data_IF_446442636219
#
_entry.id   IF_446442636219
#
_cell.length_a   1.000
_cell.length_b   1.000
_cell.length_c   1.000
_cell.angle_alpha   90.00
_cell.angle_beta   90.00
_cell.angle_gamma   90.00
#
_symmetry.space_group_name_H-M   'P 1'
#
loop_
_entity.id
_entity.type
_entity.pdbx_description
1 polymer ?
#
# COMPACT_ATOMS: atom_id res chain seq x y z
N UNK A 1 35.39 -17.43 25.02
CA UNK A 1 34.02 -17.54 25.45
C UNK A 1 33.35 -16.59 24.30
N UNK A 2 32.57 -16.76 23.53
CA UNK A 2 31.98 -15.75 22.85
C UNK A 2 30.91 -16.60 22.06
N UNK A 3 29.72 -16.20 21.68
CA UNK A 3 28.76 -17.01 21.72
C UNK A 3 27.91 -16.82 20.49
N UNK A 4 26.43 -18.41 20.26
CA UNK A 4 25.22 -18.75 19.65
C UNK A 4 25.13 -18.11 18.27
N UNK A 5 25.94 -18.17 17.21
CA UNK A 5 25.48 -17.86 16.26
C UNK A 5 25.24 -19.26 15.31
N UNK A 6 25.62 -20.01 15.91
CA UNK A 6 25.45 -21.40 15.43
C UNK A 6 23.76 -22.13 15.13
N UNK A 7 22.85 -21.52 15.81
CA UNK A 7 21.42 -22.73 15.56
C UNK A 7 20.61 -22.70 15.06
N UNK A 8 20.13 -21.00 14.43
CA UNK A 8 19.12 -20.88 13.60
C UNK A 8 19.49 -21.16 11.91
N UNK A 9 20.38 -21.60 11.33
CA UNK A 9 20.38 -22.06 10.17
C UNK A 9 20.91 -23.74 10.37
N UNK A 10 20.02 -24.77 11.08
CA UNK A 10 20.37 -26.45 10.57
C UNK A 10 18.83 -26.61 10.31
N UNK A 11 17.72 -25.76 10.68
CA UNK A 11 16.26 -25.95 10.21
C UNK A 11 16.45 -26.37 8.93
N UNK A 12 16.84 -25.87 8.14
CA UNK A 12 17.06 -25.35 6.30
C UNK A 12 17.62 -26.69 5.23
N UNK A 13 18.68 -27.39 6.54
CA UNK A 13 19.87 -28.10 6.10
C UNK A 13 19.53 -29.40 5.91
N UNK A 14 18.52 -30.06 6.84
CA UNK A 14 18.21 -31.34 6.70
C UNK A 14 16.54 -32.12 5.87
N UNK A 15 16.20 -31.51 4.98
CA UNK A 15 15.31 -31.94 3.95
C UNK A 15 15.59 -32.59 2.67
N UNK A 16 17.02 -32.64 1.90
CA UNK A 16 18.09 -33.06 0.89
C UNK A 16 18.83 -33.95 0.98
N UNK A 17 18.92 -34.38 2.22
CA UNK A 17 20.55 -34.91 2.08
C UNK A 17 20.26 -36.54 1.19
N UNK A 18 19.13 -36.58 0.80
CA UNK A 18 18.97 -38.09 0.01
C UNK A 18 18.46 -38.16 -1.67
N UNK A 19 19.52 -37.19 -2.56
CA UNK A 19 19.78 -37.03 -3.72
C UNK A 19 20.63 -36.31 -3.96
N UNK A 20 21.97 -36.44 -3.64
CA UNK A 20 23.10 -35.58 -4.27
C UNK A 20 23.73 -35.81 -5.77
N UNK A 21 23.19 -35.98 -6.70
CA UNK A 21 23.77 -36.23 -8.43
C UNK A 21 23.55 -35.00 -8.66
N UNK A 22 24.56 -33.85 -8.25
CA UNK A 22 24.91 -32.65 -9.16
C UNK A 22 24.19 -32.50 -10.14
N UNK A 23 23.67 -31.10 -9.27
CA UNK A 23 22.52 -29.73 -9.72
C UNK A 23 23.34 -29.08 -10.73
N UNK A 24 23.53 -28.95 -11.56
CA UNK A 24 24.29 -27.93 -12.62
C UNK A 24 23.41 -26.63 -12.32
N UNK A 25 24.38 -25.36 -12.46
CA UNK A 25 23.28 -23.68 -12.51
C UNK A 25 22.81 -24.11 -13.81
N UNK A 26 22.30 -24.35 -14.83
CA UNK A 26 21.32 -24.76 -15.46
C UNK A 26 19.56 -25.22 -15.22
N UNK A 27 20.49 -26.07 -14.09
CA UNK A 27 18.77 -26.61 -13.14
C UNK A 27 18.56 -26.02 -11.76
N UNK A 28 19.46 -25.35 -11.54
CA UNK A 28 18.86 -23.51 -10.79
C UNK A 28 18.15 -22.66 -11.58
N UNK A 29 18.70 -22.63 -12.62
CA UNK A 29 17.61 -21.37 -13.10
C UNK A 29 16.53 -22.23 -13.66
N UNK A 30 16.21 -23.65 -14.48
CA UNK A 30 15.21 -24.40 -14.65
C UNK A 30 14.04 -23.83 -13.57
N UNK A 31 14.67 -24.33 -11.82
CA UNK A 31 13.70 -24.47 -11.25
C UNK A 31 13.70 -22.52 -11.18
N UNK A 32 14.48 -22.25 -10.83
CA UNK A 32 14.03 -20.24 -10.60
C UNK A 32 12.98 -19.72 -11.62
N UNK A 33 13.04 -20.77 -12.78
CA UNK A 33 12.08 -20.05 -14.07
C UNK A 33 11.02 -20.94 -13.85
N UNK A 34 10.72 -22.04 -13.35
CA UNK A 34 9.33 -22.89 -12.91
C UNK A 34 8.68 -22.25 -11.65
N UNK A 35 9.34 -21.57 -10.91
CA UNK A 35 8.89 -20.80 -9.66
C UNK A 35 8.20 -19.04 -10.38
N UNK A 36 8.92 -18.91 -11.59
CA UNK A 36 8.51 -17.68 -11.97
C UNK A 36 6.94 -17.87 -12.84
N UNK A 37 7.08 -19.24 -13.52
CA UNK A 37 5.75 -19.71 -14.29
C UNK A 37 4.66 -20.34 -13.50
N UNK A 38 4.74 -20.49 -12.03
CA UNK A 38 3.58 -20.86 -11.17
C UNK A 38 3.17 -19.71 -10.43
N UNK A 39 4.06 -18.91 -10.16
CA UNK A 39 3.20 -16.95 -9.52
C UNK A 39 1.75 -16.80 -10.15
N UNK A 40 0.67 -17.69 -9.77
CA UNK A 40 -0.29 -17.05 -9.85
C UNK A 40 -0.59 -15.17 -9.70
N UNK A 41 -0.51 -14.54 -10.67
CA UNK A 41 -0.53 -13.14 -10.86
C UNK A 41 -2.20 -12.83 -10.26
N UNK A 42 -2.03 -12.12 -9.20
CA UNK A 42 -3.26 -11.96 -8.29
C UNK A 42 -3.91 -10.80 -9.41
N UNK A 43 -5.31 -11.46 -9.94
CA UNK A 43 -5.96 -9.95 -10.86
C UNK A 43 -6.61 -9.58 -9.71
N UNK A 44 -5.64 -8.23 -11.18
CA UNK A 44 -5.77 -6.45 -9.92
C UNK A 44 -7.64 -5.98 -10.48
N UNK A 45 -7.81 -6.13 -9.45
CA UNK A 45 -9.57 -5.51 -9.25
C UNK A 45 -9.53 -3.92 -8.91
N UNK A 46 -10.41 -3.28 -9.56
CA UNK A 46 -10.76 -2.02 -9.36
C UNK A 46 -10.14 -1.63 -7.53
N UNK A 47 -9.78 -0.76 -7.24
CA UNK A 47 -10.06 -0.76 -5.98
C UNK A 47 -8.41 -0.02 -5.34
N UNK A 48 -8.33 0.77 -3.94
CA UNK A 48 -7.09 1.45 -3.67
C UNK A 48 -6.35 0.75 -3.27
N UNK A 49 -4.91 1.25 -3.42
CA UNK A 49 -4.01 0.20 -2.67
C UNK A 49 -3.97 -0.50 -1.81
N UNK A 50 -3.67 -0.89 -1.00
CA UNK A 50 -3.91 -1.89 -0.28
C UNK A 50 -3.90 -1.32 1.56
N UNK A 51 -2.88 -0.30 1.99
CA UNK A 51 -2.43 0.79 2.95
C UNK A 51 -4.17 2.20 3.04
N UNK A 52 -4.38 2.35 2.07
CA UNK A 52 -5.71 3.15 2.34
C UNK A 52 -6.88 2.34 3.20
N UNK A 53 -7.14 2.98 4.16
CA UNK A 53 -8.12 2.27 4.77
C UNK A 53 -9.09 3.54 5.68
N UNK A 54 -10.43 2.75 6.38
CA UNK A 54 -10.68 3.42 7.08
C UNK A 54 -10.15 4.05 8.81
N UNK A 55 -10.02 5.62 9.08
CA UNK A 55 -9.57 5.93 10.24
C UNK A 55 -7.78 6.37 9.84
N UNK A 56 -7.60 7.04 8.91
CA UNK A 56 -6.22 6.85 8.51
C UNK A 56 -6.08 8.61 8.40
N UNK A 57 -4.57 8.92 8.54
CA UNK A 57 -4.22 10.32 8.46
C UNK A 57 -3.33 10.29 6.92
N UNK A 58 -3.76 11.85 6.46
CA UNK A 58 -3.07 11.94 5.10
C UNK A 58 -2.48 13.09 5.47
N UNK A 59 -1.64 13.71 4.69
CA UNK A 59 -0.66 14.72 4.70
C UNK A 59 -1.32 16.04 4.32
N UNK A 60 -1.49 16.97 5.84
CA UNK A 60 -1.87 17.92 5.29
C UNK A 60 -0.88 18.96 4.56
N UNK A 61 -1.63 20.21 4.31
CA UNK A 61 -1.15 21.55 4.15
C UNK A 61 0.68 22.10 4.32
N UNK A 62 1.33 22.51 3.52
CA UNK A 62 1.07 23.06 2.14
C UNK A 62 1.33 21.74 1.09
N UNK A 63 1.76 20.66 1.91
CA UNK A 63 1.95 19.23 1.11
C UNK A 63 0.15 19.02 0.43
N UNK A 64 0.49 18.58 -0.88
CA UNK A 64 -0.82 17.51 -1.28
C UNK A 64 -0.75 16.30 -1.12
N UNK A 65 -1.51 16.10 -0.62
CA UNK A 65 -2.27 13.93 -0.36
C UNK A 65 -2.11 13.13 -1.87
N UNK A 66 -1.66 12.42 -2.06
CA UNK A 66 -1.67 11.24 -3.28
C UNK A 66 -2.69 10.33 -2.69
N UNK A 67 -3.35 9.96 -3.79
CA UNK A 67 -4.37 8.80 -3.37
C UNK A 67 -4.07 8.18 -5.13
N UNK A 68 -4.01 6.65 -4.66
CA UNK A 68 -3.86 5.82 -5.88
C UNK A 68 -4.55 4.67 -5.77
N UNK A 69 -4.88 3.47 -6.55
CA UNK A 69 -4.94 2.45 -6.85
C UNK A 69 -5.22 2.06 -8.17
N UNK A 70 -5.63 0.48 -8.26
CA UNK A 70 -5.35 -0.20 -9.09
C UNK A 70 -6.58 -0.37 -9.93
N UNK A 71 -6.66 -1.24 -11.10
CA UNK A 71 -8.23 -1.24 -12.32
C UNK A 71 -7.56 -2.65 -13.39
N UNK A 72 -8.03 -3.36 -13.60
CA UNK A 72 -7.53 -4.17 -14.51
C UNK A 72 -8.13 -3.28 -15.86
N UNK A 73 -8.77 -2.10 -16.53
CA UNK A 73 -9.22 -1.99 -17.52
C UNK A 73 -8.12 -0.79 -17.95
N UNK A 74 -7.35 -0.48 -18.88
CA UNK A 74 -6.84 0.62 -19.21
C UNK A 74 -7.46 1.99 -19.84
N UNK A 75 -7.26 2.91 -19.49
CA UNK A 75 -8.20 4.29 -20.04
C UNK A 75 -9.92 4.00 -19.62
N UNK A 76 -9.86 3.31 -18.43
CA UNK A 76 -11.63 3.66 -17.70
C UNK A 76 -10.92 5.00 -17.05
N UNK A 77 -12.31 5.28 -17.13
CA UNK A 77 -12.37 6.76 -16.22
C UNK A 77 -12.52 6.48 -15.11
N UNK A 78 -12.04 7.15 -13.84
CA UNK A 78 -12.32 6.81 -12.36
C UNK A 78 -12.50 7.90 -11.81
N UNK A 79 -13.53 8.62 -11.20
CA UNK A 79 -14.04 9.90 -10.66
C UNK A 79 -14.01 9.53 -8.74
N UNK A 80 -13.39 10.68 -8.02
CA UNK A 80 -13.03 10.59 -6.40
C UNK A 80 -14.16 11.77 -6.32
N UNK A 81 -14.72 11.73 -5.39
CA UNK A 81 -15.62 12.42 -4.38
C UNK A 81 -15.03 12.27 -3.20
N UNK A 82 -14.61 13.67 -2.51
CA UNK A 82 -14.44 13.79 -1.13
C UNK A 82 -15.27 14.74 -0.74
N UNK A 83 -15.89 14.50 0.47
CA UNK A 83 -16.67 15.08 1.14
C UNK A 83 -16.32 15.38 3.13
N UNK A 84 -16.58 16.21 3.00
CA UNK A 84 -15.60 16.93 4.38
C UNK A 84 -16.90 16.17 5.95
N UNK A 85 -16.30 15.98 6.74
CA UNK A 85 -17.30 15.88 7.98
C UNK A 85 -17.25 16.99 8.90
N UNK A 86 -18.36 17.45 9.31
CA UNK A 86 -19.83 17.36 8.75
C UNK A 86 -19.83 18.00 7.52
N UNK A 87 -20.69 17.11 6.74
CA UNK A 87 -21.19 17.30 5.41
C UNK A 87 -21.30 18.49 4.89
N UNK A 88 -20.68 19.31 5.00
CA UNK A 88 -20.44 20.72 4.00
C UNK A 88 -20.12 21.36 3.14
N UNK A 89 -18.86 20.31 2.88
CA UNK A 89 -17.96 20.95 1.23
C UNK A 89 -18.33 19.24 0.76
N UNK A 90 -18.47 19.49 -0.94
CA UNK A 90 -17.78 18.31 -1.48
C UNK A 90 -16.27 19.02 -2.65
N UNK A 91 -16.09 17.84 -2.41
CA UNK A 91 -14.60 18.24 -4.20
C UNK A 91 -14.74 17.34 -4.84
N UNK A 92 -14.60 17.29 -6.38
CA UNK A 92 -14.64 16.38 -7.00
C UNK A 92 -13.42 16.01 -8.40
N UNK A 93 -13.05 14.97 -8.19
CA UNK A 93 -11.66 14.74 -9.13
C UNK A 93 -12.05 13.92 -9.95
N UNK A 94 -11.14 13.81 -11.66
CA UNK A 94 -11.40 12.87 -12.72
C UNK A 94 -9.41 12.61 -13.04
N UNK A 95 -9.41 11.72 -13.00
CA UNK A 95 -8.86 10.78 -13.85
C UNK A 95 -8.89 9.56 -14.40
N UNK A 96 -7.51 8.89 -15.85
CA UNK A 96 -8.09 7.87 -16.27
C UNK A 96 -7.07 6.21 -15.64
N UNK A 97 -7.33 5.46 -15.76
CA UNK A 97 -6.24 4.40 -15.53
C UNK A 97 -5.04 4.43 -16.55
N UNK A 98 -4.17 4.42 -16.24
CA UNK A 98 -2.86 4.37 -17.30
C UNK A 98 -2.38 2.72 -16.76
N UNK A 99 -1.34 2.81 -17.91
CA UNK A 99 -1.06 1.64 -17.85
C UNK A 99 0.74 1.23 -16.40
N UNK A 100 0.78 0.87 -15.32
CA UNK A 100 1.98 0.45 -14.45
C UNK A 100 2.27 -1.00 -14.60
N UNK A 101 3.64 -1.19 -15.25
CA UNK A 101 3.84 -2.33 -15.62
C UNK A 101 3.25 -3.77 -16.55
N UNK A 102 2.80 -4.41 -15.83
CA UNK A 102 1.63 -5.09 -16.23
C UNK A 102 0.21 -5.13 -15.64
N UNK A 103 -0.06 -3.59 -14.98
CA UNK A 103 -1.14 -3.43 -14.22
C UNK A 103 -1.60 -2.63 -14.59
N UNK A 104 -3.00 -2.19 -14.49
CA UNK A 104 -3.66 -0.38 -14.58
C UNK A 104 -3.68 -0.01 -13.33
N UNK A 105 -2.85 0.76 -12.90
CA UNK A 105 -2.81 1.68 -11.82
C UNK A 105 -3.70 3.74 -12.03
N UNK A 106 -4.32 4.25 -11.31
CA UNK A 106 -4.78 5.45 -11.21
C UNK A 106 -4.29 6.12 -10.05
N UNK A 107 -4.13 7.40 -10.23
CA UNK A 107 -3.87 8.35 -8.82
C UNK A 107 -4.56 9.94 -9.12
N UNK A 108 -4.67 10.49 -7.80
CA UNK A 108 -4.94 11.71 -7.98
C UNK A 108 -4.33 12.35 -6.80
N UNK A 109 -3.82 13.62 -7.07
CA UNK A 109 -3.09 14.30 -6.15
C UNK A 109 -4.18 15.56 -5.97
N UNK A 110 -4.84 15.62 -4.61
CA UNK A 110 -5.63 16.24 -3.99
C UNK A 110 -5.09 17.64 -3.95
N UNK A 111 -6.41 18.47 -3.72
CA UNK A 111 -6.14 19.93 -3.25
C UNK A 111 -5.16 20.41 -1.49
N UNK A 112 -4.69 20.96 -1.01
CA UNK A 112 -3.97 21.27 0.25
C UNK A 112 -4.90 21.37 1.24
N UNK A 113 -5.36 20.19 1.96
CA UNK A 113 -6.40 20.60 2.98
C UNK A 113 -5.43 20.79 4.64
N UNK A 114 -6.05 21.91 5.08
CA UNK A 114 -5.73 22.70 6.66
C UNK A 114 -5.35 21.45 7.48
N UNK A 115 -5.01 21.03 8.87
CA UNK A 115 -4.73 20.15 9.72
C UNK A 115 -6.38 20.12 10.33
N UNK A 116 -6.42 18.87 10.87
CA UNK A 116 -7.51 18.83 11.39
C UNK A 116 -9.06 18.54 10.38
N UNK A 117 -8.98 18.75 9.47
CA UNK A 117 -10.39 18.80 8.58
C UNK A 117 -10.45 16.96 7.99
N UNK A 118 -11.11 16.50 8.61
CA UNK A 118 -11.93 15.02 8.18
C UNK A 118 -12.82 14.92 7.06
N UNK A 119 -12.46 13.76 6.41
CA UNK A 119 -13.13 13.63 4.83
C UNK A 119 -14.30 12.11 4.70
N UNK A 120 -14.85 11.92 4.32
CA UNK A 120 -15.07 10.30 3.27
C UNK A 120 -14.16 10.70 1.74
N UNK A 121 -13.94 9.52 1.36
CA UNK A 121 -13.57 9.18 0.32
C UNK A 121 -14.19 8.39 -0.43
N UNK A 122 -15.00 8.44 -1.71
CA UNK A 122 -15.27 7.68 -2.82
C UNK A 122 -14.70 7.36 -4.09
N UNK A 123 -14.12 6.61 -4.82
CA UNK A 123 -13.98 6.37 -5.63
C UNK A 123 -14.73 5.87 -6.48
N UNK A 124 -14.81 6.17 -7.95
CA UNK A 124 -16.16 4.94 -8.67
C UNK A 124 -15.43 5.37 -10.34
N UNK A 125 -15.44 3.84 -10.50
CA UNK A 125 -14.80 3.56 -11.71
C UNK A 125 -16.01 2.37 -12.32
N UNK A 126 -16.75 2.24 -13.65
CA UNK A 126 -17.42 1.06 -13.88
C UNK A 126 -18.55 0.57 -13.59
N UNK A 127 -18.99 1.59 -12.86
CA UNK A 127 -20.03 1.26 -11.99
C UNK A 127 -19.65 0.13 -10.67
N UNK A 128 -18.64 0.46 -10.29
CA UNK A 128 -17.86 -0.06 -9.16
C UNK A 128 -17.24 0.86 -8.21
N UNK A 129 -17.50 0.62 -7.20
CA UNK A 129 -17.12 1.71 -6.09
C UNK A 129 -16.50 1.00 -4.62
N UNK A 130 -15.43 2.03 -3.84
CA UNK A 130 -14.89 2.02 -3.26
C UNK A 130 -15.11 3.16 -2.52
N UNK A 131 -15.46 2.72 -0.87
CA UNK A 131 -14.84 3.93 -0.06
C UNK A 131 -13.82 3.79 1.66
N UNK A 132 -13.62 4.69 1.64
CA UNK A 132 -12.59 5.21 2.92
C UNK A 132 -13.07 6.32 3.75
N UNK A 133 -13.17 6.03 4.91
CA UNK A 133 -14.38 6.77 5.82
C UNK A 133 -13.39 7.44 7.07
N UNK A 134 -13.79 8.69 7.63
CA UNK A 134 -12.92 8.98 8.45
C UNK A 134 -11.06 9.42 8.54
N UNK A 135 -10.76 9.81 7.09
CA UNK A 135 -9.46 10.22 6.61
C UNK A 135 -9.33 11.91 7.26
N UNK A 136 -8.67 11.58 8.10
CA UNK A 136 -7.56 13.09 8.69
C UNK A 136 -6.84 13.64 7.78
N UNK A 137 -6.80 15.10 7.50
CA UNK A 137 -5.54 15.41 7.31
C UNK A 137 -4.80 16.06 8.29
N UNK A 138 -3.47 15.45 8.54
CA UNK A 138 -2.74 16.05 9.59
C UNK A 138 -1.10 15.60 9.00
N UNK A 139 -0.60 15.45 10.43
CA UNK A 139 1.16 14.88 10.70
C UNK A 139 0.75 13.79 11.54
N UNK A 140 1.46 12.99 11.31
CA UNK A 140 1.91 11.60 12.26
C UNK A 140 3.19 11.71 12.53
N UNK A 141 3.43 11.80 13.91
CA UNK A 141 4.56 11.52 14.85
C UNK A 141 4.63 10.21 15.29
N UNK A 142 5.45 9.24 15.19
CA UNK A 142 5.90 8.08 16.02
C UNK A 142 6.76 8.51 16.83
N UNK A 143 6.28 9.05 18.11
CA UNK A 143 6.90 8.74 19.35
C UNK A 143 7.63 7.19 19.97
N UNK A 144 8.32 7.39 19.55
CA UNK A 144 9.14 6.08 19.78
C UNK A 144 10.64 6.40 21.12
N UNK A 145 10.28 5.81 22.15
CA UNK A 145 10.93 5.88 23.15
C UNK A 145 11.12 4.37 24.30
N UNK A 146 12.18 3.70 24.96
CA UNK A 146 11.79 3.09 25.84
C UNK A 146 12.17 3.92 27.41
N UNK A 147 10.93 3.26 28.11
CA UNK A 147 10.33 3.36 29.59
C UNK A 147 10.88 4.97 30.40
N UNK A 148 10.73 5.83 29.99
CA UNK A 148 10.53 7.12 30.57
C UNK A 148 9.60 8.41 29.61
N UNK A 149 8.57 8.20 29.47
CA UNK A 149 7.69 9.09 28.66
C UNK A 149 7.11 9.97 29.55
N UNK A 150 7.74 10.64 30.23
CA UNK A 150 7.47 12.23 30.65
C UNK A 150 7.72 13.25 29.63
N UNK A 151 7.06 13.54 28.57
CA UNK A 151 6.81 14.79 28.09
C UNK A 151 6.38 15.88 28.72
N UNK A 152 7.13 16.92 29.13
CA UNK A 152 6.71 18.40 29.06
C UNK A 152 5.89 18.72 28.16
N UNK A 153 5.22 19.32 27.89
CA UNK A 153 4.71 20.22 26.99
C UNK A 153 4.69 21.67 27.22
N UNK A 154 5.41 22.55 26.78
CA UNK A 154 5.12 23.58 27.47
C UNK A 154 4.29 24.39 26.58
N UNK A 155 3.26 24.92 26.73
CA UNK A 155 2.03 25.44 26.70
C UNK A 155 2.78 27.31 26.37
#
# INVERSE_FOLDING_TARGET
MAPAAFLFLLCFSLASALNLHHMSADDQDRLLNQQAKGAKVAAVTFGFARHFQNHMVLQRAPQRANIYGFSPTIGQKVTLQLVTVPATRTYSYETTVHQDGSAGAWNFVLDPFAAGITVNIRVDSGGESHNISDVIFGDVWVCSGQSNMQMTVFQ
#
